data_IF_962197442027
#
_entry.id   IF_962197442027
#
_cell.length_a   1.000
_cell.length_b   1.000
_cell.length_c   1.000
_cell.angle_alpha   90.00
_cell.angle_beta   90.00
_cell.angle_gamma   90.00
#
_symmetry.space_group_name_H-M   'P 1'
#
loop_
_entity.id
_entity.type
_entity.pdbx_description
1 polymer ?
#
# COMPACT_ATOMS: atom_id res chain seq x y z
N UNK A 1 -40.63 -11.15 -12.25
CA UNK A 1 -39.63 -10.17 -13.44
C UNK A 1 -39.24 -9.07 -12.54
N UNK A 2 -37.97 -9.24 -12.28
CA UNK A 2 -37.37 -7.95 -11.87
C UNK A 2 -38.21 -6.62 -12.40
N UNK A 3 -38.14 -5.71 -11.68
CA UNK A 3 -38.39 -4.20 -12.31
C UNK A 3 -37.69 -3.70 -12.51
N UNK A 4 -37.58 -2.88 -14.03
CA UNK A 4 -36.09 -1.96 -14.25
C UNK A 4 -35.25 -1.17 -13.35
N UNK A 5 -36.30 -0.80 -12.72
CA UNK A 5 -35.78 0.19 -11.60
C UNK A 5 -34.95 -0.68 -10.44
N UNK A 6 -35.61 -1.62 -9.92
CA UNK A 6 -34.84 -2.70 -8.98
C UNK A 6 -33.62 -3.06 -9.68
N UNK A 7 -33.42 -3.53 -10.69
CA UNK A 7 -32.43 -3.61 -11.04
C UNK A 7 -31.10 -2.67 -11.22
N UNK A 8 -31.62 -1.32 -11.81
CA UNK A 8 -30.34 -0.04 -11.46
C UNK A 8 -30.26 -0.13 -10.06
N UNK A 9 -30.82 -0.31 -8.99
CA UNK A 9 -30.63 0.18 -7.46
C UNK A 9 -30.08 -0.96 -7.39
N UNK A 10 -29.93 -2.15 -7.30
CA UNK A 10 -29.18 -3.59 -7.34
C UNK A 10 -27.79 -2.96 -7.53
N UNK A 11 -27.91 -2.67 -8.79
CA UNK A 11 -26.52 -2.31 -9.47
C UNK A 11 -25.76 -1.24 -8.65
N UNK A 12 -26.59 0.08 -8.24
CA UNK A 12 -25.84 0.67 -7.69
C UNK A 12 -25.27 -0.01 -6.26
N UNK A 13 -26.06 -0.41 -5.20
CA UNK A 13 -25.74 -1.02 -3.73
C UNK A 13 -24.22 -1.85 -4.11
N UNK A 14 -24.65 -2.51 -5.02
CA UNK A 14 -23.33 -3.02 -5.73
C UNK A 14 -21.79 -2.57 -5.82
N UNK A 15 -22.32 -1.66 -6.33
CA UNK A 15 -20.40 -1.01 -7.06
C UNK A 15 -20.41 -0.30 -5.72
N UNK A 16 -21.23 0.42 -4.55
CA UNK A 16 -21.25 0.83 -2.96
C UNK A 16 -20.18 0.00 -2.39
N UNK A 17 -20.56 -1.30 -2.43
CA UNK A 17 -20.49 -2.40 -1.61
C UNK A 17 -18.75 -2.42 -1.71
N UNK A 18 -18.52 -2.98 -3.38
CA UNK A 18 -17.43 -3.04 -3.62
C UNK A 18 -16.22 -2.16 -3.24
N UNK A 19 -17.07 -0.71 -3.82
CA UNK A 19 -16.05 0.13 -3.27
C UNK A 19 -15.79 0.78 -1.94
N UNK A 20 -16.51 0.15 -0.77
CA UNK A 20 -16.16 0.03 0.61
C UNK A 20 -15.22 -1.13 0.47
N UNK A 21 -15.95 -2.36 0.36
CA UNK A 21 -15.07 -3.29 0.64
C UNK A 21 -13.71 -3.57 0.02
N UNK A 22 -13.50 -2.81 -1.15
CA UNK A 22 -11.99 -3.46 -2.00
C UNK A 22 -11.33 -1.98 -1.17
N UNK A 23 -11.57 -1.16 -0.87
CA UNK A 23 -11.02 -0.33 0.40
C UNK A 23 -10.12 -0.89 1.34
N UNK A 24 -11.20 -1.53 1.72
CA UNK A 24 -11.01 -1.89 3.21
C UNK A 24 -9.62 -2.84 3.22
N UNK A 25 -9.68 -4.14 1.53
CA UNK A 25 -8.45 -5.08 1.93
C UNK A 25 -7.34 -4.38 1.97
N UNK A 26 -7.15 -2.97 1.42
CA UNK A 26 -5.50 -2.35 0.57
C UNK A 26 -5.55 -1.38 2.55
N UNK A 27 -6.52 -1.62 3.09
CA UNK A 27 -5.81 -0.60 4.19
C UNK A 27 -5.94 -1.72 5.62
N UNK A 28 -6.20 -2.70 4.74
CA UNK A 28 -5.44 -3.91 6.62
C UNK A 28 -3.90 -3.85 7.07
N UNK A 29 -3.01 -3.82 6.12
CA UNK A 29 -1.48 -3.95 6.09
C UNK A 29 -1.02 -2.30 6.41
N UNK A 30 -1.56 -1.76 6.15
CA UNK A 30 -1.52 -0.09 6.56
C UNK A 30 -0.37 0.08 7.50
N UNK A 31 -1.52 0.09 8.56
CA UNK A 31 -0.88 0.47 9.92
C UNK A 31 0.25 -0.31 10.33
N UNK A 32 1.04 -1.42 10.18
CA UNK A 32 2.45 -2.42 10.26
C UNK A 32 3.05 -1.45 9.68
N UNK A 33 2.84 -0.73 8.45
CA UNK A 33 3.91 -0.01 7.85
C UNK A 33 3.72 1.67 7.59
N UNK A 34 3.33 2.24 9.05
CA UNK A 34 3.55 3.44 9.28
C UNK A 34 2.58 4.13 7.86
N UNK A 35 1.60 3.53 8.00
CA UNK A 35 1.19 4.41 6.52
C UNK A 35 1.64 4.96 5.39
N UNK A 36 2.99 3.84 4.46
CA UNK A 36 3.44 4.60 3.86
C UNK A 36 2.99 3.57 2.81
N UNK A 37 1.83 2.94 2.74
CA UNK A 37 1.46 1.79 1.27
C UNK A 37 0.61 2.80 0.35
N UNK A 38 0.80 2.45 -0.42
CA UNK A 38 0.36 4.08 -1.78
C UNK A 38 -1.04 3.19 -1.57
N UNK A 39 -1.82 2.68 -1.50
CA UNK A 39 -3.29 2.15 -1.27
C UNK A 39 -4.68 2.98 -2.38
N UNK A 40 -4.15 4.32 -2.09
CA UNK A 40 -4.74 5.34 -3.09
C UNK A 40 -4.65 4.83 -4.82
N UNK A 41 -2.97 4.85 -4.98
CA UNK A 41 -3.39 4.41 -6.19
C UNK A 41 -3.74 2.53 -6.89
N UNK A 42 -3.52 1.94 -6.32
CA UNK A 42 -4.33 0.93 -6.02
C UNK A 42 -5.65 0.67 -6.21
N UNK A 43 -6.03 1.11 -5.05
CA UNK A 43 -7.43 1.54 -5.28
C UNK A 43 -8.50 1.68 -6.49
N UNK A 44 -7.94 3.16 -6.37
CA UNK A 44 -8.22 4.02 -7.88
C UNK A 44 -8.05 2.84 -9.08
N UNK A 45 -7.22 2.65 -9.41
CA UNK A 45 -6.85 1.68 -10.55
C UNK A 45 -8.13 0.56 -10.56
N UNK A 46 -7.94 -0.04 -9.57
CA UNK A 46 -9.09 -1.09 -9.29
C UNK A 46 -10.66 -0.76 -9.73
N UNK A 47 -10.62 0.59 -9.49
CA UNK A 47 -12.09 0.78 -10.06
C UNK A 47 -12.17 1.21 -11.23
N UNK A 48 -10.85 2.01 -11.73
CA UNK A 48 -10.93 2.37 -13.15
C UNK A 48 -10.90 1.10 -13.75
N UNK A 49 -10.34 0.24 -13.81
CA UNK A 49 -10.25 -1.15 -14.35
C UNK A 49 -11.93 -1.49 -14.06
N UNK A 50 -12.53 -1.43 -12.96
CA UNK A 50 -14.36 -2.14 -13.04
C UNK A 50 -15.13 -1.49 -13.94
N UNK A 51 -14.73 0.34 -13.76
CA UNK A 51 -15.53 0.86 -14.99
C UNK A 51 -15.29 0.86 -16.24
N UNK A 52 -13.86 0.31 -16.79
CA UNK A 52 -13.50 0.17 -18.15
C UNK A 52 -14.51 -1.12 -18.51
N UNK A 53 -14.55 -2.24 -17.92
CA UNK A 53 -14.99 -3.62 -17.96
C UNK A 53 -16.38 -3.13 -17.99
N UNK A 54 -17.23 -2.22 -17.04
CA UNK A 54 -18.35 -2.50 -16.80
C UNK A 54 -18.84 -1.53 -18.09
N UNK A 55 -18.24 -0.40 -18.97
CA UNK A 55 -18.56 -0.09 -20.15
C UNK A 55 -18.48 -0.67 -21.22
N UNK A 56 -17.42 -1.59 -21.01
CA UNK A 56 -17.30 -2.74 -22.06
C UNK A 56 -18.71 -3.89 -21.91
N UNK A 57 -18.81 -4.26 -20.89
CA UNK A 57 -19.88 -5.02 -21.15
C UNK A 57 -21.40 -4.12 -21.58
N UNK A 58 -21.51 -3.00 -21.04
CA UNK A 58 -22.61 -1.95 -21.71
C UNK A 58 -22.58 -1.96 -22.77
N UNK A 59 -21.50 -1.94 -23.44
CA UNK A 59 -21.76 -1.54 -25.48
C UNK A 59 -21.51 -2.88 -26.29
N UNK A 60 -20.41 -3.88 -25.43
CA UNK A 60 -20.33 -4.94 -26.68
C UNK A 60 -20.99 -6.31 -26.19
N UNK A 61 -21.39 -6.72 -25.03
CA UNK A 61 -22.28 -7.62 -24.68
C UNK A 61 -23.82 -7.76 -24.96
N UNK A 62 -23.99 -8.74 -26.09
CA UNK A 62 -25.30 -9.20 -26.19
C UNK A 62 -25.94 -9.97 -24.83
N UNK A 63 -26.71 -9.48 -24.27
CA UNK A 63 -27.38 -10.23 -23.11
C UNK A 63 -28.51 -9.45 -22.45
N UNK A 64 -29.50 -10.14 -21.62
CA UNK A 64 -29.97 -9.42 -21.06
C UNK A 64 -29.50 -8.31 -19.40
N UNK A 65 -30.25 -7.79 -19.21
CA UNK A 65 -29.24 -6.76 -17.73
C UNK A 65 -29.05 -7.72 -16.86
N UNK A 66 -29.45 -8.71 -16.74
CA UNK A 66 -29.16 -9.33 -15.08
C UNK A 66 -28.04 -9.74 -15.82
N UNK A 67 -27.75 -10.26 -16.95
CA UNK A 67 -26.40 -11.52 -17.05
C UNK A 67 -25.40 -10.25 -17.56
N UNK A 68 -25.87 -9.25 -17.83
CA UNK A 68 -24.35 -8.06 -17.94
C UNK A 68 -23.68 -7.74 -16.43
N UNK A 69 -24.98 -7.61 -15.11
CA UNK A 69 -24.58 -7.41 -14.03
C UNK A 69 -23.74 -8.61 -12.94
N UNK A 70 -24.18 -10.19 -13.69
CA UNK A 70 -23.60 -11.35 -13.11
C UNK A 70 -21.98 -10.97 -13.92
N UNK A 71 -22.28 -10.71 -15.41
CA UNK A 71 -20.81 -10.48 -16.05
C UNK A 71 -19.78 -9.78 -15.05
N UNK A 72 -20.51 -8.59 -14.56
CA UNK A 72 -19.48 -7.01 -14.29
C UNK A 72 -19.31 -7.83 -12.33
N UNK A 73 -20.08 -8.46 -11.84
CA UNK A 73 -19.66 -9.25 -10.90
C UNK A 73 -18.51 -9.96 -10.41
N UNK A 74 -18.52 -11.38 -11.31
CA UNK A 74 -17.46 -11.93 -11.82
C UNK A 74 -16.31 -11.34 -12.27
N UNK A 75 -16.12 -10.25 -13.41
CA UNK A 75 -15.13 -9.58 -13.41
C UNK A 75 -14.31 -8.66 -12.22
N UNK A 76 -15.61 -7.99 -11.72
CA UNK A 76 -15.12 -7.31 -10.84
C UNK A 76 -14.10 -7.79 -9.45
N UNK A 77 -14.33 -9.24 -9.42
CA UNK A 77 -14.19 -10.00 -8.12
C UNK A 77 -12.28 -10.61 -8.45
N UNK A 78 -12.49 -10.58 -10.18
CA UNK A 78 -11.42 -11.05 -10.53
C UNK A 78 -9.98 -9.54 -10.45
N UNK A 79 -10.57 -8.68 -10.69
CA UNK A 79 -9.79 -7.07 -10.72
C UNK A 79 -9.44 -7.28 -9.80
N UNK A 80 -10.52 -7.03 -8.29
CA UNK A 80 -9.73 -6.98 -7.25
C UNK A 80 -9.02 -7.97 -6.42
N UNK A 81 -9.40 -8.94 -6.83
CA UNK A 81 -8.46 -10.03 -6.17
C UNK A 81 -7.23 -10.48 -6.88
N UNK A 82 -7.06 -10.49 -8.23
CA UNK A 82 -5.84 -9.65 -9.02
C UNK A 82 -4.69 -8.14 -8.53
N UNK A 83 -5.62 -7.54 -8.06
CA UNK A 83 -4.79 -6.10 -7.90
C UNK A 83 -4.49 -6.54 -6.08
N UNK A 84 -5.29 -7.14 -5.39
CA UNK A 84 -5.09 -7.32 -4.09
C UNK A 84 -3.80 -8.07 -3.88
N UNK A 85 -4.04 -9.47 -4.65
CA UNK A 85 -2.94 -10.49 -4.95
C UNK A 85 -1.37 -9.56 -5.13
N UNK A 86 -1.18 -8.59 -6.33
CA UNK A 86 -0.74 -8.06 -6.40
C UNK A 86 0.34 -6.99 -5.17
N UNK A 87 -0.77 -6.56 -4.94
CA UNK A 87 -0.06 -5.40 -3.47
C UNK A 87 0.36 -5.82 -2.64
N UNK A 88 -0.50 -7.23 -1.83
CA UNK A 88 0.07 -8.49 -1.14
C UNK A 88 1.47 -8.52 -1.10
N UNK A 89 1.56 -8.90 -2.24
CA UNK A 89 2.99 -10.24 -3.00
C UNK A 89 4.20 -8.53 -2.86
N UNK A 90 3.49 -7.60 -3.02
CA UNK A 90 4.44 -6.45 -3.22
C UNK A 90 4.43 -5.74 -2.22
N UNK A 91 4.18 -5.69 -0.86
CA UNK A 91 4.61 -5.15 0.34
C UNK A 91 6.06 -5.13 0.39
N UNK A 92 6.34 -4.05 1.51
CA UNK A 92 7.70 -4.37 1.93
C UNK A 92 8.25 -5.32 2.67
N UNK A 93 9.38 -5.74 2.28
CA UNK A 93 9.46 -6.68 3.14
C UNK A 93 10.22 -6.14 4.34
N UNK A 94 10.84 -5.18 4.88
CA UNK A 94 10.68 -4.73 6.18
C UNK A 94 9.92 -3.44 6.76
N UNK A 95 9.48 -3.57 8.24
CA UNK A 95 8.63 -2.64 8.86
C UNK A 95 9.74 -1.80 9.09
N UNK A 96 9.26 -0.57 10.33
CA UNK A 96 10.29 0.38 10.85
C UNK A 96 11.08 -0.45 11.24
N UNK A 97 10.68 -0.94 12.56
CA UNK A 97 11.18 -1.50 13.66
C UNK A 97 12.10 -2.62 12.75
N UNK A 98 11.81 -3.62 11.98
CA UNK A 98 12.77 -4.69 11.11
C UNK A 98 13.84 -3.89 10.75
N UNK A 99 13.43 -3.09 9.84
CA UNK A 99 14.91 -2.10 9.75
C UNK A 99 15.67 -1.26 10.21
N UNK A 100 14.97 -1.00 11.59
CA UNK A 100 15.87 -0.33 12.82
C UNK A 100 16.58 -1.66 13.39
N UNK A 101 16.50 -2.86 13.64
CA UNK A 101 16.98 -4.16 13.46
C UNK A 101 18.13 -4.42 12.85
N UNK A 102 17.93 -4.16 11.83
CA UNK A 102 18.54 -4.59 10.55
C UNK A 102 19.84 -3.68 10.41
N UNK A 103 19.51 -2.37 10.65
CA UNK A 103 20.91 -1.41 11.03
C UNK A 103 22.20 -1.41 11.98
N UNK A 104 20.85 -1.56 13.29
CA UNK A 104 21.96 -1.58 15.03
C UNK A 104 22.46 -2.84 14.26
N UNK A 105 22.08 -3.78 14.02
CA UNK A 105 23.64 -5.85 13.87
C UNK A 105 24.02 -4.98 13.15
N UNK A 106 24.18 -4.35 12.05
CA UNK A 106 24.96 -3.82 11.28
C UNK A 106 26.09 -3.09 11.78
N UNK A 107 25.66 -1.99 12.41
CA UNK A 107 27.07 -1.00 13.41
C UNK A 107 27.35 -2.16 14.26
N UNK A 108 26.45 -2.91 15.40
CA UNK A 108 27.28 -3.98 16.72
C UNK A 108 27.99 -5.45 15.55
N UNK A 109 27.83 -5.62 14.44
CA UNK A 109 28.80 -6.74 13.99
C UNK A 109 30.15 -6.05 13.56
N UNK A 110 30.26 -4.69 13.62
CA UNK A 110 31.61 -3.72 13.72
C UNK A 110 32.37 -3.63 14.88
N UNK A 111 31.61 -3.88 16.02
CA UNK A 111 32.34 -4.38 17.03
C UNK A 111 31.60 -2.80 18.09
N UNK A 112 30.73 -1.94 17.73
CA UNK A 112 30.41 -0.57 18.29
C UNK A 112 29.52 -0.97 19.15
N UNK A 113 29.51 -0.19 20.08
CA UNK A 113 28.48 0.58 21.02
C UNK A 113 27.07 0.96 20.20
N UNK A 114 26.03 0.14 20.24
CA UNK A 114 24.85 1.01 19.37
C UNK A 114 23.48 0.69 20.27
N UNK A 115 22.97 2.11 20.32
CA UNK A 115 21.54 1.91 20.95
C UNK A 115 20.93 3.00 19.91
N UNK A 116 19.16 2.25 19.37
CA UNK A 116 18.18 2.22 18.71
C UNK A 116 17.81 3.73 19.51
N UNK A 117 17.65 4.99 18.74
CA UNK A 117 16.47 5.93 18.91
C UNK A 117 15.57 5.96 17.54
N UNK A 118 14.08 5.59 18.61
CA UNK A 118 12.79 5.47 17.92
C UNK A 118 12.09 6.92 18.27
N UNK A 119 12.45 7.97 17.03
CA UNK A 119 11.32 9.39 17.33
C UNK A 119 10.14 8.67 18.12
N UNK A 120 9.17 9.23 18.60
CA UNK A 120 8.10 9.82 18.65
C UNK A 120 7.13 9.53 17.99
N UNK A 121 7.30 10.80 17.16
CA UNK A 121 6.58 11.41 15.88
C UNK A 121 7.15 10.65 14.28
N UNK A 122 5.91 10.23 13.90
CA UNK A 122 5.73 9.28 12.36
C UNK A 122 6.56 9.89 11.29
N UNK A 123 6.49 11.56 11.21
CA UNK A 123 7.26 12.75 10.13
C UNK A 123 8.55 12.30 10.48
N UNK A 124 9.41 12.05 11.28
CA UNK A 124 10.62 11.91 11.38
C UNK A 124 11.20 10.71 10.95
N UNK A 125 10.44 9.51 11.01
CA UNK A 125 10.60 8.28 10.98
C UNK A 125 10.27 7.88 9.18
N UNK A 126 9.80 8.69 8.37
CA UNK A 126 9.44 8.32 7.15
C UNK A 126 10.44 9.83 6.42
N UNK A 127 10.79 9.41 4.93
CA UNK A 127 10.89 10.54 4.08
C UNK A 127 10.37 9.84 2.73
N UNK A 128 10.52 11.17 2.14
CA UNK A 128 9.81 11.33 0.73
C UNK A 128 10.59 10.74 0.16
N UNK A 129 9.99 9.57 -0.85
CA UNK A 129 10.45 8.59 -1.47
C UNK A 129 10.53 9.36 -3.06
N UNK A 130 10.87 8.92 -3.84
CA UNK A 130 11.01 9.01 -5.59
C UNK A 130 9.12 8.49 -6.20
N UNK A 131 8.23 9.98 -6.22
CA UNK A 131 6.80 9.25 -6.51
C UNK A 131 6.50 8.54 -7.87
N UNK A 132 5.89 7.53 -7.68
CA UNK A 132 5.75 6.90 -9.08
C UNK A 132 4.31 6.35 -9.17
N UNK A 133 3.48 6.08 -9.95
CA UNK A 133 2.25 5.72 -10.05
C UNK A 133 2.80 3.80 -10.16
N UNK A 134 1.26 3.53 -9.27
CA UNK A 134 0.99 1.96 -8.75
C UNK A 134 2.91 1.05 -8.28
N UNK A 135 3.59 2.30 -7.59
CA UNK A 135 4.90 2.04 -6.36
C UNK A 135 4.32 1.34 -5.26
N UNK A 136 4.46 0.20 -4.81
CA UNK A 136 4.02 -0.37 -3.52
C UNK A 136 4.24 1.12 -2.19
N UNK A 137 4.98 2.05 -2.11
CA UNK A 137 5.54 2.89 -1.35
C UNK A 137 6.05 3.77 -2.19
N UNK A 138 5.61 5.51 -1.32
CA UNK A 138 6.35 6.85 -1.87
C UNK A 138 7.51 6.86 -0.94
N UNK A 139 7.74 6.03 0.23
CA UNK A 139 8.95 6.50 1.39
C UNK A 139 9.83 5.73 1.96
N UNK A 140 10.65 6.05 2.25
CA UNK A 140 11.96 6.09 2.96
C UNK A 140 11.94 5.81 4.35
N UNK A 141 12.54 4.53 5.26
CA UNK A 141 12.84 5.07 6.87
C UNK A 141 14.13 5.65 7.23
N UNK A 142 13.70 6.60 8.00
CA UNK A 142 15.06 7.21 8.79
C UNK A 142 15.18 6.49 9.79
N UNK A 143 16.44 5.74 10.21
CA UNK A 143 16.74 5.19 11.61
C UNK A 143 17.57 5.85 11.73
N UNK A 144 17.84 6.20 13.39
CA UNK A 144 18.10 7.35 14.35
C UNK A 144 19.17 5.60 15.14
N UNK A 145 20.18 6.13 15.47
CA UNK A 145 20.94 5.27 16.10
C UNK A 145 22.50 6.27 16.86
N UNK A 146 22.83 5.85 18.45
CA UNK A 146 23.82 6.45 18.81
C UNK A 146 24.69 5.31 18.51
N UNK A 147 26.18 5.98 18.20
CA UNK A 147 27.31 4.89 17.92
C UNK A 147 28.15 5.07 18.15
N UNK A 148 28.86 4.62 20.00
CA UNK A 148 29.89 4.75 20.34
C UNK A 148 29.68 6.39 21.15
N UNK A 149 28.92 6.81 21.48
CA UNK A 149 28.34 7.93 21.64
C UNK A 149 27.84 9.08 20.73
N UNK A 150 28.26 8.95 19.09
CA UNK A 150 27.32 9.66 18.40
C UNK A 150 26.56 9.35 17.80
N UNK A 151 25.25 10.22 17.55
CA UNK A 151 24.53 10.13 16.79
C UNK A 151 24.77 9.94 14.76
N UNK A 152 24.14 8.74 14.58
CA UNK A 152 24.57 8.20 12.98
C UNK A 152 22.56 7.65 12.40
N UNK A 153 22.68 8.37 11.49
CA UNK A 153 20.93 8.23 10.51
C UNK A 153 21.41 7.57 9.56
N UNK A 154 20.43 6.56 9.53
CA UNK A 154 20.40 5.89 7.87
C UNK A 154 19.35 6.28 7.03
N UNK A 155 19.13 6.40 6.01
CA UNK A 155 18.24 6.25 4.55
C UNK A 155 18.38 4.82 4.38
N UNK A 156 16.56 3.94 4.55
CA UNK A 156 16.67 2.51 4.56
C UNK A 156 15.41 2.34 3.40
N UNK A 157 15.49 2.09 2.68
CA UNK A 157 14.75 1.49 1.85
C UNK A 157 13.47 0.31 2.29
N UNK A 158 12.89 0.25 2.58
CA UNK A 158 11.91 -1.01 3.03
C UNK A 158 11.41 -2.20 1.91
N UNK A 159 11.84 -1.85 0.98
CA UNK A 159 11.55 -3.06 -0.64
C UNK A 159 12.65 -3.95 -0.11
N UNK A 160 13.67 -3.12 -0.35
CA UNK A 160 14.74 -4.38 -0.38
C UNK A 160 15.99 -4.34 0.75
N UNK A 161 15.69 -3.49 1.39
CA UNK A 161 16.31 -3.30 2.92
C UNK A 161 17.52 -2.84 2.72
N UNK A 162 18.34 -2.06 1.28
CA UNK A 162 19.66 -1.24 1.29
C UNK A 162 19.48 -0.19 2.04
N UNK A 163 20.39 0.14 2.85
CA UNK A 163 20.50 1.42 3.12
C UNK A 163 22.25 2.23 3.70
N UNK A 164 21.84 3.23 3.53
CA UNK A 164 23.30 4.44 3.58
C UNK A 164 23.09 5.32 5.09
N UNK A 165 24.30 5.96 4.83
CA UNK A 165 24.37 7.32 5.80
C UNK A 165 23.15 8.09 5.09
N UNK A 166 22.83 9.04 6.15
CA UNK A 166 21.88 9.89 6.17
C UNK A 166 22.47 10.93 6.90
N UNK A 167 22.59 12.38 6.29
CA UNK A 167 23.17 13.76 6.38
C UNK A 167 21.81 14.38 7.92
N UNK A 168 20.65 13.64 7.60
CA UNK A 168 19.47 13.96 8.51
C UNK A 168 19.72 13.95 10.44
N UNK A 169 19.42 14.73 10.60
CA UNK A 169 19.54 15.05 12.00
C UNK A 169 17.96 14.66 12.80
N UNK A 170 17.56 13.65 13.76
CA UNK A 170 16.51 14.57 14.49
C UNK A 170 16.71 15.17 15.24
N UNK A 171 15.52 16.45 15.21
CA UNK A 171 14.65 17.43 15.34
C UNK A 171 14.66 16.95 17.11
N UNK A 172 14.97 17.58 17.59
CA UNK A 172 14.89 17.81 18.97
C UNK A 172 13.36 18.37 19.30
#
# INVERSE_FOLDING_TARGET
MMNRKKIGVLMVVYLLAVGILGRTLFDIPNGKYLGILNIADFYATSCLAVLACALFIYFFSKGSPIKKIMYLFVASIIIFAGFVVYFYTSLPAYTYEEAATKVEAFERGSGKSVQVQIPEHREDKLGVGSPTYLKITHYTYYIYLNVDGEPVTYRFNPLDGEFEHAERRLMD
#
